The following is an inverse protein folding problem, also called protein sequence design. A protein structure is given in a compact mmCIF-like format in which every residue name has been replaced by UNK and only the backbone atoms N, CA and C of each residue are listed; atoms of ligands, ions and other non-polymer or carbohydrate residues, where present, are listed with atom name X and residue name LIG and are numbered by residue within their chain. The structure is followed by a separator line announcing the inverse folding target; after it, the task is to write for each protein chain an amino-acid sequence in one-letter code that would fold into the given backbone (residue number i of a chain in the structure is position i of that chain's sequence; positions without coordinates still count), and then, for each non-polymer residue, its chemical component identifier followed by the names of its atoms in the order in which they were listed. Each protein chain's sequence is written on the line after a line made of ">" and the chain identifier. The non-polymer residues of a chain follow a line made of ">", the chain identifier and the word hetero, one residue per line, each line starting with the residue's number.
data_IF_532929973158
#
_entry.id   IF_532929973158
#
_cell.length_a   1.000
_cell.length_b   1.000
_cell.length_c   1.000
_cell.angle_alpha   90.00
_cell.angle_beta   90.00
_cell.angle_gamma   90.00
#
_symmetry.space_group_name_H-M   'P 1'
#
loop_
_entity.id
_entity.type
_entity.pdbx_description
1 polymer ?
#
# COMPACT_ATOMS: atom_id res chain seq x y z
N UNK A 1 -58.42 -19.50 32.20
CA UNK A 1 -58.65 -19.18 33.59
C UNK A 1 -57.62 -18.37 33.98
N UNK A 2 -57.79 -17.01 34.32
CA UNK A 2 -56.61 -16.20 35.03
C UNK A 2 -54.80 -15.83 34.28
N UNK A 3 -54.84 -14.94 34.09
CA UNK A 3 -54.74 -13.41 34.71
C UNK A 3 -53.07 -13.42 35.08
N UNK A 4 -52.04 -12.72 34.51
CA UNK A 4 -51.98 -11.06 34.94
C UNK A 4 -50.93 -11.00 35.42
N UNK A 5 -50.30 -9.85 35.08
CA UNK A 5 -49.53 -8.99 35.55
C UNK A 5 -48.04 -8.68 35.34
N UNK A 6 -47.22 -8.54 34.72
CA UNK A 6 -47.31 -6.77 34.36
C UNK A 6 -46.43 -6.31 35.53
N UNK A 7 -45.14 -5.81 35.31
CA UNK A 7 -44.49 -4.87 35.87
C UNK A 7 -43.42 -4.34 34.76
N UNK A 8 -43.76 -2.78 34.30
CA UNK A 8 -43.21 -1.73 33.78
C UNK A 8 -42.20 -1.33 34.73
N UNK A 9 -40.78 -0.88 34.13
CA UNK A 9 -40.15 -0.04 35.26
C UNK A 9 -39.49 0.95 33.43
N UNK A 10 -38.63 2.57 34.58
CA UNK A 10 -38.79 3.01 33.22
C UNK A 10 -37.22 3.38 32.90
N UNK A 11 -36.96 3.95 31.93
CA UNK A 11 -35.88 4.25 31.30
C UNK A 11 -35.13 5.28 32.17
N UNK A 12 -34.29 5.17 32.22
CA UNK A 12 -32.87 6.17 32.63
C UNK A 12 -32.57 6.82 31.69
N UNK A 13 -32.89 8.12 31.69
CA UNK A 13 -32.45 8.83 30.85
C UNK A 13 -31.28 10.16 31.00
N UNK A 14 -29.84 9.48 30.67
CA UNK A 14 -29.01 10.52 31.25
C UNK A 14 -28.61 11.44 30.09
N UNK A 15 -29.20 12.85 30.69
CA UNK A 15 -29.11 13.66 30.37
C UNK A 15 -27.56 14.46 30.02
N UNK A 16 -26.74 14.55 29.51
CA UNK A 16 -25.14 14.96 28.92
C UNK A 16 -25.38 16.54 28.46
N UNK A 17 -25.18 17.56 29.89
CA UNK A 17 -24.69 18.55 29.89
C UNK A 17 -23.89 18.94 28.87
N UNK A 18 -23.87 19.58 27.73
CA UNK A 18 -23.14 20.54 27.29
C UNK A 18 -22.77 21.89 27.82
N UNK A 19 -21.37 22.19 28.37
CA UNK A 19 -21.51 23.57 28.76
C UNK A 19 -20.60 23.94 27.54
N UNK A 20 -20.90 25.38 27.70
CA UNK A 20 -20.11 26.30 26.65
C UNK A 20 -18.63 26.48 26.86
N UNK A 21 -17.89 26.86 25.75
CA UNK A 21 -16.32 26.71 26.24
C UNK A 21 -16.51 28.33 25.68
N UNK A 22 -16.39 29.42 26.81
CA UNK A 22 -15.25 30.58 26.93
C UNK A 22 -14.89 30.87 25.88
N UNK A 23 -14.37 31.45 24.78
CA UNK A 23 -13.51 32.20 24.22
C UNK A 23 -12.94 33.49 24.81
N UNK A 24 -12.13 33.01 25.34
CA UNK A 24 -10.90 34.50 26.29
C UNK A 24 -9.88 35.21 24.99
N UNK A 25 -10.92 36.48 24.59
CA UNK A 25 -10.14 37.49 23.46
C UNK A 25 -9.15 38.09 24.79
N UNK A 26 -7.75 37.86 24.50
CA UNK A 26 -6.67 38.84 24.57
C UNK A 26 -6.34 39.61 23.76
N UNK A 27 -6.23 41.02 24.37
CA UNK A 27 -6.33 42.42 23.89
C UNK A 27 -5.08 42.83 23.40
N UNK A 28 -5.29 43.13 22.11
CA UNK A 28 -3.53 43.55 21.55
C UNK A 28 -3.57 44.66 21.99
N UNK A 29 -2.16 44.85 22.87
CA UNK A 29 -1.86 46.00 23.01
C UNK A 29 -0.48 47.16 22.17
N UNK A 30 -1.44 47.86 21.69
CA UNK A 30 -0.51 48.79 20.60
C UNK A 30 -0.23 49.72 21.76
N UNK A 31 2.24 49.66 21.34
CA UNK A 31 2.83 51.06 22.15
C UNK A 31 3.04 51.43 21.06
N UNK A 32 2.56 52.70 20.39
CA UNK A 32 3.44 54.14 20.19
C UNK A 32 4.13 54.70 20.79
N UNK A 33 5.66 54.64 20.17
CA UNK A 33 6.79 55.57 20.64
C UNK A 33 7.05 56.47 19.98
N UNK A 34 6.54 57.85 20.23
CA UNK A 34 7.00 58.89 19.47
C UNK A 34 7.89 59.77 20.77
N UNK A 35 9.11 60.22 20.12
CA UNK A 35 9.77 60.80 20.76
C UNK A 35 11.15 61.22 20.04
N UNK A 36 11.48 62.35 19.53
CA UNK A 36 11.59 63.71 19.73
C UNK A 36 13.18 63.52 20.37
N UNK A 37 14.29 64.24 19.80
CA UNK A 37 14.70 64.86 20.88
C UNK A 37 16.29 65.19 19.46
N UNK A 38 16.88 66.24 19.38
CA UNK A 38 17.84 67.16 18.75
C UNK A 38 19.11 67.83 19.08
N UNK A 39 19.83 68.09 19.01
CA UNK A 39 21.53 68.72 19.37
C UNK A 39 22.27 68.11 19.65
N UNK A 40 23.28 68.43 19.39
CA UNK A 40 24.50 69.29 18.89
C UNK A 40 25.46 69.12 17.73
N UNK A 41 25.83 70.07 17.31
CA UNK A 41 26.99 70.15 16.41
C UNK A 41 28.35 70.37 17.30
N UNK A 42 29.51 70.08 16.54
CA UNK A 42 30.87 70.32 16.96
C UNK A 42 31.68 69.84 17.73
N UNK A 43 32.45 68.99 17.12
CA UNK A 43 34.30 69.49 17.08
C UNK A 43 34.84 68.91 16.25
N UNK A 44 36.04 69.47 15.45
CA UNK A 44 36.04 69.56 14.22
C UNK A 44 37.94 68.91 14.33
N UNK A 45 38.36 68.44 12.82
CA UNK A 45 40.32 67.76 13.03
C UNK A 45 40.40 67.30 13.52
N UNK A 46 41.32 66.11 12.74
CA UNK A 46 42.45 65.35 13.19
C UNK A 46 42.37 64.66 11.54
N UNK A 47 43.24 65.23 10.61
CA UNK A 47 43.39 64.74 9.48
C UNK A 47 44.59 64.00 9.74
N UNK A 48 44.36 62.25 9.45
CA UNK A 48 45.71 61.08 9.88
C UNK A 48 45.20 60.01 9.17
N UNK A 49 46.34 60.31 7.50
CA UNK A 49 45.79 59.10 6.76
C UNK A 49 45.77 57.32 7.35
N UNK A 50 44.77 56.43 7.56
CA UNK A 50 44.42 55.64 8.19
C UNK A 50 45.00 54.83 6.89
N UNK A 51 46.02 53.27 6.97
CA UNK A 51 46.11 52.71 6.15
C UNK A 51 44.59 51.91 5.44
N UNK A 52 44.75 51.49 4.20
CA UNK A 52 43.66 51.13 3.55
C UNK A 52 43.37 49.66 4.18
N UNK A 53 42.21 49.82 4.68
CA UNK A 53 41.44 48.32 5.02
C UNK A 53 40.96 48.08 3.04
N UNK A 54 41.89 46.78 3.59
CA UNK A 54 41.21 46.00 2.20
C UNK A 54 39.65 45.69 2.59
N UNK A 55 39.24 46.01 1.36
CA UNK A 55 37.46 45.81 1.02
C UNK A 55 37.56 44.11 0.92
N UNK A 56 37.08 43.49 1.94
CA UNK A 56 36.57 42.44 1.47
C UNK A 56 35.61 42.01 1.15
N UNK A 57 35.96 41.73 -0.14
CA UNK A 57 35.26 41.15 -1.26
C UNK A 57 33.86 40.44 -0.90
N UNK A 58 32.64 40.80 -0.91
CA UNK A 58 31.68 39.73 -0.45
C UNK A 58 31.58 38.75 -0.83
N UNK A 59 32.08 37.39 0.32
CA UNK A 59 32.17 35.97 -0.56
C UNK A 59 30.63 35.72 -1.05
N UNK A 60 30.74 35.49 -2.00
CA UNK A 60 29.44 34.63 -2.75
C UNK A 60 29.39 33.54 -1.96
N UNK A 61 28.37 33.04 -1.72
CA UNK A 61 27.76 31.74 -0.75
C UNK A 61 28.16 30.63 -1.60
N UNK A 62 29.25 29.97 -1.29
CA UNK A 62 29.64 28.71 -2.17
C UNK A 62 28.26 28.42 -2.11
N UNK A 63 27.87 27.68 -3.36
CA UNK A 63 26.33 27.30 -4.03
C UNK A 63 26.72 25.67 -3.40
N UNK A 64 26.17 25.09 -2.61
CA UNK A 64 26.33 23.95 -1.86
C UNK A 64 26.89 22.83 -3.34
N UNK A 65 27.14 22.15 -3.36
CA UNK A 65 27.37 20.90 -4.60
C UNK A 65 26.29 20.20 -4.82
N UNK A 66 25.60 20.24 -5.77
CA UNK A 66 24.22 19.79 -6.09
C UNK A 66 24.73 18.11 -6.49
N UNK A 67 24.72 17.27 -5.81
CA UNK A 67 24.56 16.06 -5.84
C UNK A 67 23.77 15.55 -6.80
N UNK A 68 24.26 15.22 -8.51
CA UNK A 68 23.48 14.79 -9.41
C UNK A 68 22.36 13.46 -9.09
N UNK A 69 21.16 14.01 -9.73
CA UNK A 69 20.23 12.88 -9.53
C UNK A 69 20.53 11.12 -9.73
N UNK A 70 20.80 10.33 -9.03
CA UNK A 70 21.09 8.71 -9.18
C UNK A 70 19.69 8.50 -10.08
N UNK A 71 19.79 7.33 -10.54
CA UNK A 71 18.92 6.26 -10.85
C UNK A 71 18.31 5.17 -9.75
N UNK A 72 17.16 5.56 -9.20
CA UNK A 72 16.79 4.52 -8.50
C UNK A 72 15.65 3.54 -8.75
N UNK A 73 16.02 2.90 -8.64
CA UNK A 73 15.02 1.20 -8.44
C UNK A 73 13.77 1.02 -7.92
N UNK A 74 12.55 1.63 -8.42
CA UNK A 74 11.52 1.41 -7.63
C UNK A 74 10.60 0.12 -7.97
N UNK A 75 10.10 -0.61 -6.76
CA UNK A 75 9.54 -1.91 -6.79
C UNK A 75 7.86 -1.14 -6.35
N UNK A 76 7.34 -1.59 -7.00
CA UNK A 76 5.65 -1.77 -6.38
C UNK A 76 5.31 -3.27 -5.57
N UNK A 77 4.58 -3.08 -4.51
CA UNK A 77 4.40 -4.06 -3.72
C UNK A 77 2.67 -4.62 -3.84
N UNK A 78 2.36 -5.32 -3.94
CA UNK A 78 1.05 -5.75 -4.47
C UNK A 78 0.24 -6.46 -3.29
N UNK A 79 -0.42 -6.17 -2.23
CA UNK A 79 -0.88 -6.54 -0.92
C UNK A 79 -2.12 -7.83 -1.69
N UNK A 80 -2.58 -8.69 -0.25
CA UNK A 80 -3.71 -9.75 -0.98
C UNK A 80 -4.60 -8.78 -0.10
N UNK A 81 -5.78 -9.53 -0.83
CA UNK A 81 -7.46 -8.84 -0.42
C UNK A 81 -8.84 -9.49 -1.59
N UNK A 82 -8.30 -11.02 -1.95
CA UNK A 82 -9.22 -11.51 -2.95
C UNK A 82 -9.97 -10.49 -3.99
N UNK A 83 -11.10 -10.36 -4.25
CA UNK A 83 -12.03 -9.30 -5.12
C UNK A 83 -11.38 -8.08 -5.14
N UNK A 84 -10.99 -7.42 -4.16
CA UNK A 84 -10.27 -6.08 -4.21
C UNK A 84 -8.89 -5.92 -4.92
N UNK A 85 -8.10 -6.93 -5.33
CA UNK A 85 -7.59 -6.54 -6.13
C UNK A 85 -7.26 -6.14 -7.23
N UNK A 86 -8.52 -6.17 -7.75
CA UNK A 86 -8.89 -5.18 -9.35
C UNK A 86 -8.13 -3.83 -8.78
N UNK A 87 -8.31 -3.15 -7.43
CA UNK A 87 -8.11 -2.05 -7.38
C UNK A 87 -6.34 -2.14 -7.64
N UNK A 88 -5.37 -3.04 -7.39
CA UNK A 88 -3.83 -2.94 -7.89
C UNK A 88 -4.22 -2.45 -10.27
N UNK A 89 -5.30 -2.95 -10.26
CA UNK A 89 -5.03 -2.65 -12.14
C UNK A 89 -5.25 -0.72 -12.23
N UNK A 90 -6.37 -0.05 -11.17
CA UNK A 90 -6.33 1.08 -10.63
C UNK A 90 -5.06 1.86 -10.93
N UNK A 91 -4.51 1.30 -9.50
CA UNK A 91 -3.18 1.77 -9.47
C UNK A 91 -2.23 2.02 -10.32
N UNK A 92 -2.13 0.72 -10.99
CA UNK A 92 -1.37 0.61 -12.18
C UNK A 92 -1.32 1.40 -13.48
N UNK A 93 -2.58 1.92 -13.69
CA UNK A 93 -3.00 2.66 -14.41
C UNK A 93 -2.70 3.93 -14.33
N UNK A 94 -2.82 4.62 -12.93
CA UNK A 94 -2.50 5.45 -12.82
C UNK A 94 -1.03 5.95 -12.68
N UNK A 95 -0.09 5.18 -12.14
CA UNK A 95 1.10 5.13 -12.30
C UNK A 95 1.43 5.46 -13.63
N UNK A 96 1.44 4.51 -14.53
CA UNK A 96 2.06 4.19 -15.98
C UNK A 96 1.60 6.00 -16.45
N UNK A 97 -0.32 6.23 -16.27
CA UNK A 97 -0.21 7.31 -17.14
C UNK A 97 0.46 8.82 -16.38
N UNK A 98 1.19 8.94 -15.41
CA UNK A 98 1.72 9.96 -14.17
C UNK A 98 3.48 9.37 -15.08
N UNK A 99 3.54 8.35 -15.98
CA UNK A 99 5.24 8.10 -16.50
C UNK A 99 6.30 7.27 -15.29
N UNK A 100 5.52 6.90 -14.22
CA UNK A 100 6.13 6.04 -13.12
C UNK A 100 5.60 4.68 -13.35
N UNK A 101 7.24 4.21 -13.92
CA UNK A 101 6.99 2.64 -14.40
C UNK A 101 8.13 1.62 -13.57
N UNK A 102 7.49 1.24 -12.49
CA UNK A 102 8.39 0.04 -11.26
C UNK A 102 9.32 -0.74 -12.26
N UNK A 103 10.40 -1.08 -11.58
CA UNK A 103 11.52 -2.21 -12.54
C UNK A 103 11.56 -3.08 -11.84
N UNK A 104 10.53 -3.62 -10.80
CA UNK A 104 9.90 -4.73 -9.89
C UNK A 104 8.82 -4.78 -9.88
N UNK A 105 8.45 -5.82 -9.93
CA UNK A 105 7.15 -6.59 -9.02
C UNK A 105 6.85 -7.12 -7.67
N UNK A 106 6.57 -6.97 -7.20
CA UNK A 106 5.85 -8.33 -5.90
C UNK A 106 4.50 -8.36 -5.70
N UNK A 107 4.18 -9.60 -5.52
CA UNK A 107 2.99 -9.96 -5.01
C UNK A 107 2.41 -10.80 -4.07
N UNK A 108 1.36 -10.25 -3.21
CA UNK A 108 0.77 -11.92 -2.62
C UNK A 108 -0.75 -11.74 -2.70
N UNK A 109 -1.39 -13.08 -2.91
CA UNK A 109 -2.40 -13.64 -3.31
C UNK A 109 -2.94 -12.93 -4.33
N UNK A 110 -3.98 -12.26 -4.52
CA UNK A 110 -4.60 -11.18 -5.16
C UNK A 110 -4.00 -10.58 -6.10
N UNK A 111 -2.61 -9.51 -5.09
CA UNK A 111 -1.99 -9.25 -5.72
C UNK A 111 -0.51 -9.80 -6.61
N UNK A 112 -0.23 -11.06 -6.69
CA UNK A 112 0.46 -11.89 -7.16
C UNK A 112 -0.10 -12.59 -8.33
N UNK A 113 -1.16 -12.78 -8.29
CA UNK A 113 -2.14 -12.54 -9.64
C UNK A 113 -2.17 -11.33 -10.84
N UNK A 114 -2.17 -10.01 -10.02
CA UNK A 114 -1.92 -8.68 -11.27
C UNK A 114 -0.13 -8.76 -11.49
N UNK A 115 0.61 -8.95 -10.41
CA UNK A 115 1.93 -8.86 -10.53
C UNK A 115 2.59 -9.27 -11.36
N UNK A 116 2.15 -11.46 -11.66
CA UNK A 116 2.58 -11.89 -12.59
C UNK A 116 1.65 -11.63 -13.75
N UNK A 117 0.50 -10.95 -14.38
CA UNK A 117 0.22 -10.52 -15.53
C UNK A 117 1.09 -9.20 -15.67
N UNK A 118 1.29 -8.37 -14.86
CA UNK A 118 1.83 -7.01 -15.17
C UNK A 118 3.64 -7.64 -15.29
N UNK A 119 4.13 -8.18 -14.91
CA UNK A 119 5.42 -8.66 -14.87
C UNK A 119 5.56 -9.49 -16.28
N UNK A 120 4.33 -9.69 -17.24
CA UNK A 120 4.29 -10.38 -18.40
C UNK A 120 4.49 -9.58 -19.03
N UNK A 121 4.52 -8.19 -19.03
CA UNK A 121 4.53 -6.95 -20.11
C UNK A 121 2.99 -6.34 -20.11
N UNK A 122 1.54 -7.06 -19.57
CA UNK A 122 0.44 -6.09 -19.88
C UNK A 122 0.39 -4.88 -18.94
N UNK A 123 0.30 -4.09 -20.06
CA UNK A 123 0.10 -2.45 -19.60
C UNK A 123 -1.30 -1.90 -18.72
N UNK A 124 -1.27 -1.35 -17.33
CA UNK A 124 -2.52 -1.37 -17.18
C UNK A 124 -3.74 -0.74 -17.26
N UNK A 125 -3.74 -0.54 -18.57
CA UNK A 125 -4.96 -0.43 -19.51
C UNK A 125 -5.54 -1.88 -20.46
N UNK A 126 -4.55 -2.81 -20.79
CA UNK A 126 -4.67 -4.29 -20.86
C UNK A 126 -5.03 -4.83 -19.61
N UNK A 127 -4.78 -4.75 -18.30
CA UNK A 127 -5.23 -5.17 -17.65
C UNK A 127 -6.79 -4.68 -17.29
N UNK A 128 -7.33 -3.56 -17.48
CA UNK A 128 -8.41 -3.32 -17.31
C UNK A 128 -9.43 -3.66 -18.37
N UNK A 129 -8.64 -3.92 -19.54
CA UNK A 129 -9.54 -4.56 -20.46
C UNK A 129 -9.74 -6.14 -20.14
N UNK A 130 -9.05 -6.63 -19.47
CA UNK A 130 -8.83 -7.90 -19.45
C UNK A 130 -9.82 -8.76 -18.00
N UNK A 131 -9.46 -7.30 -16.99
CA UNK A 131 -10.84 -7.32 -15.51
C UNK A 131 -11.78 -7.38 -16.17
N UNK A 132 -12.46 -6.20 -16.99
CA UNK A 132 -13.94 -5.92 -17.98
C UNK A 132 -14.25 -7.03 -18.67
N UNK A 133 -13.56 -7.53 -19.29
CA UNK A 133 -14.08 -9.03 -20.11
C UNK A 133 -13.90 -10.51 -19.69
N UNK A 134 -13.59 -10.46 -18.17
CA UNK A 134 -13.47 -11.58 -17.81
C UNK A 134 -15.26 -12.06 -17.72
N UNK A 135 -14.72 -13.37 -17.64
CA UNK A 135 -15.82 -14.40 -17.77
C UNK A 135 -16.09 -14.66 -16.52
N UNK A 136 -17.45 -14.29 -15.29
CA UNK A 136 -17.53 -14.57 -13.91
C UNK A 136 -17.63 -16.14 -13.74
N UNK A 137 -17.96 -17.16 -14.67
CA UNK A 137 -17.85 -18.24 -14.40
C UNK A 137 -16.02 -19.04 -14.50
N UNK A 138 -15.26 -18.05 -15.26
CA UNK A 138 -13.99 -18.51 -14.88
C UNK A 138 -13.13 -17.83 -14.02
N UNK A 139 -14.02 -17.16 -13.21
CA UNK A 139 -13.97 -16.70 -11.56
C UNK A 139 -14.32 -17.30 -10.48
N UNK A 140 -15.30 -18.75 -10.78
CA UNK A 140 -16.12 -19.07 -10.30
C UNK A 140 -15.40 -19.95 -9.32
N UNK A 141 -14.96 -20.91 -10.53
CA UNK A 141 -13.44 -21.63 -9.08
C UNK A 141 -12.40 -20.93 -8.32
N UNK A 142 -12.22 -19.27 -8.56
CA UNK A 142 -11.46 -18.87 -7.58
C UNK A 142 -12.21 -18.16 -6.27
N UNK A 143 -14.22 -17.49 -6.82
CA UNK A 143 -14.82 -17.29 -5.97
C UNK A 143 -15.82 -17.96 -5.25
N UNK A 144 -15.57 -19.40 -5.22
CA UNK A 144 -16.93 -20.10 -4.99
C UNK A 144 -16.59 -21.08 -3.44
N UNK A 145 -15.38 -20.90 -2.57
CA UNK A 145 -15.53 -21.55 -1.39
C UNK A 145 -16.73 -21.41 -0.31
N UNK A 146 -17.57 -20.36 -0.99
CA UNK A 146 -18.35 -19.80 0.43
C UNK A 146 -19.85 -20.10 0.09
N UNK A 147 -20.00 -20.71 -1.37
CA UNK A 147 -21.32 -21.29 -1.98
C UNK A 147 -21.96 -22.63 -1.55
N UNK A 148 -21.13 -23.78 -1.79
CA UNK A 148 -21.36 -25.14 -1.89
C UNK A 148 -21.17 -25.68 -0.26
N UNK A 149 -22.50 -26.34 -0.27
CA UNK A 149 -22.68 -27.60 0.72
C UNK A 149 -21.90 -28.82 0.77
N UNK A 150 -20.36 -28.93 0.38
CA UNK A 150 -19.55 -30.00 -0.16
C UNK A 150 -18.52 -29.24 0.87
N UNK A 151 -17.96 -29.99 2.30
CA UNK A 151 -16.59 -29.41 2.95
C UNK A 151 -15.26 -29.98 2.03
N UNK A 152 -15.30 -30.03 1.63
CA UNK A 152 -14.32 -30.31 -0.24
C UNK A 152 -13.30 -28.85 0.24
N UNK A 153 -11.96 -29.05 0.10
CA UNK A 153 -10.73 -28.01 0.07
C UNK A 153 -10.84 -27.62 -1.55
N UNK A 154 -10.72 -26.66 -2.17
CA UNK A 154 -10.86 -26.10 -3.72
C UNK A 154 -9.45 -26.50 -3.71
N UNK A 155 -9.23 -26.93 -4.76
CA UNK A 155 -7.89 -27.25 -5.28
C UNK A 155 -7.03 -25.92 -5.71
N UNK A 156 -7.91 -24.95 -6.16
CA UNK A 156 -7.44 -23.89 -7.00
C UNK A 156 -6.59 -24.21 -8.05
N UNK A 157 -6.19 -25.02 -9.46
CA UNK A 157 -5.95 -25.84 -10.40
C UNK A 157 -6.40 -24.71 -11.49
N UNK A 158 -7.71 -24.08 -11.72
CA UNK A 158 -8.31 -23.77 -12.49
C UNK A 158 -7.11 -21.77 -12.13
N UNK A 159 -7.47 -21.28 -11.08
CA UNK A 159 -6.22 -20.14 -11.28
C UNK A 159 -5.28 -20.61 -11.94
N UNK A 160 -4.05 -21.47 -11.54
CA UNK A 160 -3.15 -21.78 -11.73
C UNK A 160 -3.31 -21.97 -13.36
N UNK A 161 -4.27 -22.33 -14.01
CA UNK A 161 -4.07 -22.69 -15.60
C UNK A 161 -4.53 -21.50 -16.18
N UNK A 162 -5.26 -20.40 -15.30
CA UNK A 162 -5.96 -19.36 -15.92
C UNK A 162 -4.38 -18.25 -16.22
N UNK A 163 -3.83 -18.25 -14.92
CA UNK A 163 -3.06 -17.63 -15.68
C UNK A 163 -1.29 -17.84 -16.30
N UNK A 164 -1.15 -19.18 -16.12
CA UNK A 164 -0.63 -19.84 -17.15
C UNK A 164 -0.88 -19.72 -18.69
N UNK A 165 -2.43 -19.87 -19.14
CA UNK A 165 -2.80 -19.30 -20.38
C UNK A 165 -2.66 -17.97 -20.53
N UNK A 166 -3.01 -16.96 -19.53
CA UNK A 166 -2.67 -15.63 -20.13
C UNK A 166 -1.26 -15.11 -20.44
N UNK A 167 -0.47 -15.67 -19.56
CA UNK A 167 1.03 -15.46 -20.17
C UNK A 167 2.07 -16.19 -20.83
N UNK A 168 1.16 -16.94 -21.64
CA UNK A 168 1.74 -18.04 -22.06
C UNK A 168 2.58 -19.50 -21.46
N UNK A 169 2.47 -19.90 -20.40
CA UNK A 169 2.96 -20.68 -19.85
C UNK A 169 4.95 -19.90 -19.56
N UNK A 170 5.00 -18.65 -19.69
CA UNK A 170 6.14 -17.81 -19.32
C UNK A 170 6.59 -18.32 -17.92
N UNK A 171 7.52 -18.68 -17.64
CA UNK A 171 8.09 -18.75 -15.55
C UNK A 171 8.71 -17.38 -15.30
N UNK A 172 8.40 -17.53 -13.48
CA UNK A 172 8.91 -16.41 -13.18
C UNK A 172 10.06 -15.31 -14.07
N UNK A 173 11.18 -16.05 -13.69
CA UNK A 173 12.65 -15.83 -14.15
C UNK A 173 12.73 -15.55 -15.55
N UNK A 174 11.35 -15.34 -16.69
CA UNK A 174 11.47 -15.02 -18.09
C UNK A 174 10.35 -14.10 -18.09
N UNK A 175 9.96 -13.54 -17.08
CA UNK A 175 8.94 -12.08 -17.02
C UNK A 175 9.80 -10.85 -17.58
N UNK A 176 8.91 -9.99 -18.45
CA UNK A 176 9.87 -8.82 -18.95
C UNK A 176 9.83 -8.28 -17.62
N UNK A 177 9.17 -7.82 -16.35
CA UNK A 177 9.63 -7.18 -15.30
C UNK A 177 9.86 -8.39 -14.57
N UNK A 178 11.01 -8.01 -13.41
CA UNK A 178 11.51 -9.01 -12.52
C UNK A 178 10.54 -9.25 -11.24
N UNK A 179 9.77 -9.84 -11.54
CA UNK A 179 8.65 -10.72 -10.32
C UNK A 179 9.02 -11.55 -9.47
N UNK A 180 8.51 -10.75 -7.83
CA UNK A 180 8.59 -11.96 -6.87
C UNK A 180 6.96 -12.05 -6.53
N UNK A 181 6.96 -13.65 -5.64
CA UNK A 181 5.04 -14.17 -5.71
C UNK A 181 5.70 -14.59 -4.36
N UNK A 182 5.07 -14.54 -2.94
CA UNK A 182 5.28 -14.92 -1.80
C UNK A 182 3.95 -15.55 -1.53
N UNK A 183 4.60 -16.70 -1.03
CA UNK A 183 3.67 -17.91 -0.36
C UNK A 183 4.34 -18.02 1.68
N UNK A 184 3.66 -19.00 2.03
CA UNK A 184 4.09 -19.39 3.43
C UNK A 184 4.46 -21.03 3.29
N UNK A 185 5.64 -21.51 3.11
CA UNK A 185 6.03 -22.59 4.11
C UNK A 185 5.06 -23.25 5.16
N UNK A 186 4.09 -24.04 4.76
CA UNK A 186 3.13 -24.55 5.83
C UNK A 186 3.79 -25.42 7.16
N UNK A 187 4.85 -26.17 6.78
CA UNK A 187 5.53 -26.17 7.77
C UNK A 187 6.50 -25.52 8.75
N UNK A 188 6.53 -24.62 8.51
CA UNK A 188 7.75 -23.87 8.81
C UNK A 188 7.37 -22.49 9.21
N UNK A 189 6.62 -22.02 8.54
CA UNK A 189 5.61 -20.51 8.78
C UNK A 189 6.85 -19.70 8.32
N UNK A 190 7.66 -19.99 7.25
CA UNK A 190 8.18 -19.04 6.99
C UNK A 190 7.87 -18.46 5.40
N UNK A 191 8.28 -17.06 5.34
CA UNK A 191 7.62 -16.47 4.14
C UNK A 191 8.82 -17.05 2.87
N UNK A 192 8.32 -17.55 1.96
CA UNK A 192 9.03 -17.62 0.84
C UNK A 192 8.70 -17.18 -0.36
N UNK A 193 10.18 -16.21 -0.79
CA UNK A 193 9.62 -15.72 -2.24
C UNK A 193 10.16 -16.06 -3.63
N UNK A 194 8.75 -16.52 -4.05
CA UNK A 194 9.14 -17.69 -5.61
C UNK A 194 9.92 -16.21 -6.27
N UNK A 195 11.40 -16.68 -7.21
CA UNK A 195 11.23 -15.88 -8.15
C UNK A 195 12.03 -16.39 -9.52
N UNK A 196 11.38 -17.77 -9.19
CA UNK A 196 11.78 -18.80 -10.54
C UNK A 196 10.66 -19.98 -10.58
N UNK A 197 10.55 -20.37 -11.66
CA UNK A 197 9.38 -21.88 -11.79
C UNK A 197 8.41 -21.42 -12.75
N UNK A 198 7.51 -22.23 -12.32
CA UNK A 198 6.03 -22.16 -12.96
C UNK A 198 5.09 -21.03 -12.21
N UNK A 199 4.77 -19.58 -12.62
CA UNK A 199 4.33 -18.75 -12.63
C UNK A 199 3.04 -18.90 -11.45
N UNK A 200 2.04 -19.61 -12.50
CA UNK A 200 0.90 -20.24 -12.21
C UNK A 200 0.59 -20.86 -11.00
N UNK A 201 1.75 -21.84 -11.28
CA UNK A 201 2.02 -22.20 -9.60
C UNK A 201 2.20 -21.76 -7.85
N UNK A 202 3.48 -20.76 -8.90
CA UNK A 202 3.52 -20.05 -7.59
C UNK A 202 2.54 -19.03 -6.98
N UNK A 203 1.81 -18.18 -8.04
CA UNK A 203 0.46 -17.71 -7.82
C UNK A 203 -0.93 -18.52 -6.91
N UNK A 204 -1.09 -19.77 -7.45
CA UNK A 204 -2.00 -20.35 -7.16
C UNK A 204 -1.46 -20.74 -5.14
N UNK A 205 -0.02 -21.41 -5.10
CA UNK A 205 0.38 -21.57 -3.89
C UNK A 205 0.13 -19.92 -2.92
N UNK A 206 0.47 -18.53 -3.22
CA UNK A 206 0.32 -17.53 -2.66
C UNK A 206 -1.16 -17.36 -2.54
N UNK A 207 -2.16 -17.69 -2.96
CA UNK A 207 -3.32 -17.93 -3.23
C UNK A 207 -4.25 -18.59 -2.54
N UNK A 208 -3.63 -19.55 -1.67
CA UNK A 208 -3.68 -20.94 -0.67
C UNK A 208 -4.39 -20.64 0.51
N UNK A 209 -5.39 -19.39 0.70
CA UNK A 209 -6.27 -19.20 1.87
C UNK A 209 -6.74 -20.59 2.72
N UNK A 210 -6.17 -20.43 3.66
CA UNK A 210 -6.04 -21.99 4.95
C UNK A 210 -7.66 -22.11 5.10
N UNK A 211 -8.34 -23.26 4.98
CA UNK A 211 -9.68 -23.19 5.23
C UNK A 211 -10.19 -23.05 4.08
N UNK A 212 -9.89 -22.71 2.91
CA UNK A 212 -10.88 -22.09 1.37
C UNK A 212 -9.62 -23.14 0.18
N UNK A 213 -8.58 -23.05 0.36
CA UNK A 213 -8.24 -23.99 -0.83
C UNK A 213 -7.42 -24.95 0.35
N UNK A 214 -6.87 -25.97 -0.56
CA UNK A 214 -5.88 -27.10 -0.44
C UNK A 214 -4.12 -26.19 -0.65
N UNK A 215 -3.62 -26.67 0.58
CA UNK A 215 -1.94 -26.18 0.15
C UNK A 215 -1.49 -26.53 -1.09
N UNK A 216 -0.44 -25.89 -1.86
CA UNK A 216 -0.05 -26.30 -2.94
C UNK A 216 1.56 -27.17 -2.97
N UNK A 217 1.82 -28.53 -3.18
CA UNK A 217 2.67 -28.84 -3.02
C UNK A 217 3.85 -28.52 -4.25
N UNK A 218 5.33 -28.14 -3.65
CA UNK A 218 6.13 -27.38 -4.45
C UNK A 218 7.55 -27.96 -4.01
N UNK A 219 8.45 -29.27 -4.95
CA UNK A 219 9.43 -29.57 -4.63
C UNK A 219 9.12 -30.35 -3.57
N UNK A 220 8.27 -30.88 -2.37
CA UNK A 220 7.90 -31.70 -1.43
C UNK A 220 7.88 -30.15 -0.51
N UNK A 221 7.73 -29.39 -0.73
CA UNK A 221 7.24 -28.22 0.71
C UNK A 221 5.63 -27.86 0.02
N UNK A 222 4.59 -28.39 1.11
CA UNK A 222 3.85 -27.56 1.28
C UNK A 222 3.21 -25.77 1.16
N UNK A 223 2.75 -25.39 0.38
CA UNK A 223 2.53 -23.66 0.62
C UNK A 223 1.09 -23.62 0.79
N UNK A 224 1.28 -22.84 1.73
CA UNK A 224 -0.71 -21.31 1.71
C UNK A 224 -0.11 -20.18 1.59
N UNK A 225 -1.42 -19.22 1.41
CA UNK A 225 -1.28 -18.13 1.11
C UNK A 225 -0.15 -17.09 2.07
N UNK A 226 0.47 -16.57 0.95
CA UNK A 226 1.25 -15.62 1.90
C UNK A 226 0.91 -14.12 2.97
N UNK A 227 -0.38 -13.88 2.77
CA UNK A 227 -0.84 -13.02 3.31
C UNK A 227 -0.61 -13.59 4.81
N UNK A 228 -0.06 -14.72 5.22
CA UNK A 228 0.37 -15.27 6.77
C UNK A 228 1.23 -14.59 7.45
N UNK A 229 2.20 -14.09 5.97
CA UNK A 229 3.45 -13.89 6.46
C UNK A 229 3.82 -12.30 6.35
N UNK A 230 3.44 -12.03 4.63
CA UNK A 230 3.99 -10.74 4.21
C UNK A 230 2.33 -10.29 3.40
N UNK A 231 1.29 -9.68 4.15
CA UNK A 231 0.42 -9.59 3.34
C UNK A 231 0.75 -8.29 1.87
N UNK A 232 1.70 -7.41 2.69
CA UNK A 232 2.22 -6.57 1.96
C UNK A 232 3.57 -7.07 1.58
N UNK A 233 4.00 -7.41 0.33
CA UNK A 233 5.27 -7.79 0.09
C UNK A 233 6.28 -6.85 0.00
N UNK A 234 5.93 -5.53 0.90
CA UNK A 234 7.35 -4.72 1.18
C UNK A 234 9.09 -5.01 1.10
N UNK A 235 9.24 -5.80 2.15
CA UNK A 235 10.23 -6.68 2.44
C UNK A 235 10.71 -7.47 1.29
N UNK A 236 9.68 -8.01 0.84
CA UNK A 236 10.65 -8.75 0.03
C UNK A 236 10.47 -8.44 -1.90
N UNK A 237 10.31 -6.51 -1.96
CA UNK A 237 10.50 -5.84 -2.71
C UNK A 237 12.08 -5.24 -2.75
N UNK A 238 12.03 -4.72 -0.94
CA UNK A 238 13.23 -4.61 -1.15
C UNK A 238 14.46 -5.69 -1.33
N UNK A 239 14.44 -6.62 -0.86
CA UNK A 239 15.29 -7.92 -1.18
C UNK A 239 15.23 -8.38 -2.51
N UNK A 240 15.04 -8.07 -2.90
CA UNK A 240 14.52 -7.90 -4.67
C UNK A 240 15.61 -6.62 -5.01
N UNK A 241 15.90 -5.32 -4.45
CA UNK A 241 16.87 -4.55 -4.59
C UNK A 241 16.08 -3.22 -5.27
N UNK A 242 14.84 -2.88 -4.54
CA UNK A 242 13.88 -1.66 -4.80
C UNK A 242 14.51 -0.46 -3.87
N UNK A 243 15.25 0.24 -4.21
CA UNK A 243 15.66 1.62 -3.70
C UNK A 243 14.15 2.37 -3.13
N UNK A 244 13.48 2.43 -3.90
CA UNK A 244 11.99 2.90 -3.58
C UNK A 244 10.47 1.78 -3.69
N UNK A 245 9.80 1.43 -2.67
CA UNK A 245 9.19 0.57 -2.98
C UNK A 245 7.48 1.36 -2.68
N UNK A 246 6.66 1.02 -3.54
CA UNK A 246 5.23 1.65 -3.54
C UNK A 246 4.23 0.47 -3.07
N UNK A 247 3.97 0.91 -2.02
CA UNK A 247 2.98 -0.59 -1.15
C UNK A 247 1.67 -0.08 -1.80
N UNK A 248 0.68 -1.25 -2.16
CA UNK A 248 -0.19 -1.20 -2.24
C UNK A 248 -1.29 -1.99 -1.28
N UNK A 249 -2.11 -1.45 -0.59
CA UNK A 249 -2.83 -2.02 0.48
C UNK A 249 -4.15 -2.18 0.30
N UNK A 250 -4.86 -3.35 0.05
CA UNK A 250 -6.21 -3.88 -0.16
C UNK A 250 -6.53 -4.26 0.82
N UNK A 251 -5.95 -4.54 2.33
CA UNK A 251 -6.72 -5.24 2.92
C UNK A 251 -8.37 -4.66 3.77
N UNK A 252 -9.13 -5.89 4.05
CA UNK A 252 -9.88 -5.40 4.36
C UNK A 252 -10.05 -4.93 5.74
N UNK A 253 -10.87 -3.91 6.47
CA UNK A 253 -10.78 -3.80 7.93
C UNK A 253 -11.06 -4.85 8.54
N UNK A 254 -10.82 -5.43 9.38
CA UNK A 254 -11.11 -6.76 10.21
C UNK A 254 -12.86 -6.28 10.79
N UNK A 255 -13.56 -4.87 11.00
CA UNK A 255 -14.50 -4.66 11.47
C UNK A 255 -15.95 -4.70 10.26
N UNK A 256 -15.09 -4.80 8.63
CA UNK A 256 -15.96 -4.97 7.93
C UNK A 256 -16.40 -6.26 7.34
N UNK A 257 -15.93 -7.28 8.33
CA UNK A 257 -15.65 -8.75 7.97
C UNK A 257 -17.40 -9.65 8.77
N UNK A 258 -18.21 -10.19 8.22
CA UNK A 258 -18.97 -10.67 8.89
C UNK A 258 -18.77 -12.28 9.36
N UNK A 259 -18.19 -12.37 11.05
CA UNK A 259 -17.38 -13.60 10.90
C UNK A 259 -18.62 -15.04 11.70
N UNK A 260 -19.27 -15.33 10.32
CA UNK A 260 -20.74 -16.49 10.94
C UNK A 260 -19.71 -17.68 10.64
N UNK A 261 -20.17 -18.44 11.60
CA UNK A 261 -19.33 -20.02 11.60
C UNK A 261 -17.42 -20.05 11.59
N UNK A 262 -17.51 -21.33 12.00
CA UNK A 262 -16.00 -21.62 12.13
C UNK A 262 -15.38 -21.01 11.18
N UNK A 263 -15.65 -21.22 10.21
CA UNK A 263 -15.08 -20.93 8.30
C UNK A 263 -14.62 -19.18 8.31
N UNK A 264 -15.81 -18.77 9.16
CA UNK A 264 -15.93 -16.98 9.39
C UNK A 264 -15.32 -16.17 10.09
N UNK A 265 -14.87 -17.17 11.49
CA UNK A 265 -13.79 -17.52 12.60
C UNK A 265 -12.84 -16.83 12.51
N UNK A 266 -12.36 -17.83 11.53
CA UNK A 266 -10.49 -18.43 10.94
C UNK A 266 -10.21 -17.54 10.31
N UNK A 267 -11.20 -16.65 8.96
CA UNK A 267 -10.60 -15.71 8.50
C UNK A 267 -10.93 -14.33 8.94
N UNK A 268 -11.63 -13.99 10.02
CA UNK A 268 -11.55 -12.54 10.58
C UNK A 268 -10.12 -13.09 11.37
N UNK A 269 -9.74 -14.01 12.03
CA UNK A 269 -8.41 -14.07 12.99
C UNK A 269 -7.28 -14.00 11.87
N UNK A 270 -7.60 -14.55 10.69
CA UNK A 270 -6.44 -14.46 9.80
C UNK A 270 -5.95 -13.04 9.28
N UNK A 271 -7.44 -12.06 8.89
CA UNK A 271 -7.37 -10.90 8.69
C UNK A 271 -6.93 -9.65 9.50
N UNK A 272 -7.27 -9.90 11.49
CA UNK A 272 -6.99 -9.13 12.24
C UNK A 272 -4.82 -9.62 12.05
N UNK A 273 -4.92 -10.64 12.45
CA UNK A 273 -3.43 -10.89 11.84
C UNK A 273 -2.43 -10.32 11.04
N UNK A 274 -3.06 -10.19 9.55
CA UNK A 274 -3.03 -9.74 8.88
C UNK A 274 -2.85 -8.28 8.70
N UNK A 275 -3.40 -7.40 9.27
CA UNK A 275 -3.49 -5.96 9.56
C UNK A 275 -2.70 -5.53 10.38
N UNK A 276 -2.82 -6.64 11.53
CA UNK A 276 -0.63 -6.03 12.42
C UNK A 276 0.49 -6.40 11.67
N UNK A 277 0.50 -7.20 10.96
CA UNK A 277 1.97 -7.81 10.39
C UNK A 277 1.72 -6.12 8.95
N UNK A 278 1.14 -5.95 8.18
CA UNK A 278 0.82 -4.84 7.00
C UNK A 278 1.47 -3.81 8.40
N UNK A 279 0.49 -3.19 9.19
CA UNK A 279 1.32 -2.08 9.57
C UNK A 279 2.63 -2.56 10.17
N UNK A 280 3.47 -2.79 10.46
CA UNK A 280 5.02 -3.22 10.35
C UNK A 280 5.29 -3.23 8.96
N UNK A 281 5.28 -3.93 8.12
CA UNK A 281 5.27 -3.49 6.38
C UNK A 281 5.04 -2.55 6.01
N UNK A 282 4.41 -1.88 5.90
CA UNK A 282 3.60 -0.77 6.00
C UNK A 282 4.75 0.65 5.82
N UNK A 283 4.90 0.44 7.35
CA UNK A 283 5.89 1.60 7.76
C UNK A 283 7.36 1.19 6.86
N UNK A 284 7.77 0.14 6.53
CA UNK A 284 9.21 0.51 5.68
C UNK A 284 9.00 0.91 4.08
N UNK A 285 7.41 1.00 3.41
CA UNK A 285 7.18 1.42 2.47
C UNK A 285 7.55 3.22 2.39
N UNK A 286 8.20 3.79 1.08
CA UNK A 286 8.33 4.81 0.83
C UNK A 286 6.69 5.62 0.59
N UNK A 287 6.10 5.12 -0.20
CA UNK A 287 4.69 5.62 0.07
C UNK A 287 3.46 4.35 -0.63
N UNK A 288 2.35 4.43 0.78
CA UNK A 288 1.46 3.74 0.64
C UNK A 288 0.22 4.49 0.23
N UNK A 289 -0.34 3.51 -1.12
CA UNK A 289 -1.76 3.49 -1.55
C UNK A 289 -2.42 2.78 -0.99
N UNK A 290 -3.89 3.48 -0.24
CA UNK A 290 -4.75 2.32 -0.09
C UNK A 290 -6.04 2.98 -0.95
N UNK A 291 -6.54 2.29 -1.65
CA UNK A 291 -8.10 2.24 -2.36
C UNK A 291 -8.84 2.25 -1.09
N UNK A 292 -9.90 3.40 -1.26
CA UNK A 292 -11.37 3.18 -0.67
C UNK A 292 -12.10 2.26 -1.16
N UNK A 293 -12.67 1.18 -0.26
CA UNK A 293 -13.29 -0.36 -0.89
C UNK A 293 -13.84 -0.18 0.47
N UNK A 294 -14.88 0.58 0.41
CA UNK A 294 -16.11 0.02 1.72
C UNK A 294 -17.40 -0.77 1.50
N UNK A 295 -17.17 -1.49 2.05
CA UNK A 295 -18.55 -2.89 1.72
C UNK A 295 -18.32 -3.93 0.67
N UNK A 296 -16.65 -4.09 0.50
CA UNK A 296 -16.68 -4.72 -0.38
C UNK A 296 -15.96 -6.14 -0.05
N UNK A 297 -16.86 -7.04 0.12
CA UNK A 297 -16.01 -8.43 0.34
C UNK A 297 -15.27 -9.02 -0.57
N UNK A 298 -14.80 -10.10 0.48
CA UNK A 298 -13.29 -10.91 -0.77
C UNK A 298 -13.75 -11.70 -1.95
N UNK A 299 -15.44 -11.97 -2.11
CA UNK A 299 -16.03 -12.47 -3.19
C UNK A 299 -17.14 -11.39 -3.79
N UNK A 300 -16.51 -10.00 -3.81
CA UNK A 300 -17.44 -9.42 -4.65
C UNK A 300 -17.07 -9.03 -5.94
N UNK A 301 -16.90 -9.66 -6.83
CA UNK A 301 -16.03 -9.78 -8.19
C UNK A 301 -17.11 -8.89 -9.03
N UNK A 302 -17.92 -8.85 -8.64
CA UNK A 302 -19.28 -7.85 -9.91
C UNK A 302 -19.04 -6.50 -9.26
N UNK A 303 -18.58 -5.65 -8.35
CA UNK A 303 -18.19 -4.44 -7.91
C UNK A 303 -16.24 -4.14 -8.56
N UNK A 304 -15.82 -4.81 -9.30
CA UNK A 304 -14.54 -4.75 -9.82
C UNK A 304 -14.05 -3.55 -10.75
N UNK A 305 -15.50 -2.77 -11.35
CA UNK A 305 -15.31 -1.81 -11.75
C UNK A 305 -15.03 -0.22 -10.38
N UNK A 306 -15.88 -0.82 -9.71
CA UNK A 306 -15.57 0.48 -8.48
C UNK A 306 -13.74 -0.05 -7.97
N UNK A 307 -13.75 -1.23 -7.54
CA UNK A 307 -12.26 -1.51 -7.28
C UNK A 307 -11.21 -0.53 -7.59
N UNK A 308 -11.33 -0.78 -9.53
CA UNK A 308 -10.19 -0.39 -10.10
C UNK A 308 -10.48 0.92 -9.92
N UNK A 309 -11.49 1.99 -10.57
CA UNK A 309 -11.58 3.45 -9.91
C UNK A 309 -11.23 3.97 -8.74
N UNK A 310 -11.34 2.89 -7.95
CA UNK A 310 -10.99 3.28 -6.25
C UNK A 310 -9.58 3.02 -5.88
N UNK A 311 -8.77 2.21 -7.02
CA UNK A 311 -7.19 2.18 -7.35
C UNK A 311 -6.54 3.25 -8.05
N UNK A 312 -7.71 4.51 -8.84
CA UNK A 312 -7.27 5.88 -10.01
C UNK A 312 -7.28 6.18 -8.84
N UNK A 313 -8.24 6.68 -7.91
CA UNK A 313 -8.68 7.54 -7.10
C UNK A 313 -7.36 7.64 -5.98
N UNK A 314 -7.04 6.64 -5.27
CA UNK A 314 -6.25 6.62 -4.33
C UNK A 314 -4.68 6.68 -4.73
N UNK A 315 -4.32 6.59 -6.13
CA UNK A 315 -3.07 7.48 -6.77
C UNK A 315 -3.27 8.61 -7.11
N UNK A 316 -3.95 8.84 -7.27
CA UNK A 316 -3.93 10.45 -7.72
C UNK A 316 -3.98 11.50 -6.25
N UNK A 317 -4.42 10.91 -5.58
CA UNK A 317 -4.15 11.68 -3.68
C UNK A 317 -3.20 11.30 -3.45
N UNK A 318 -2.11 10.41 -3.38
CA UNK A 318 -0.89 10.41 -3.07
C UNK A 318 0.09 11.00 -4.28
N UNK A 319 -0.29 11.24 -5.56
CA UNK A 319 0.74 11.71 -6.18
C UNK A 319 1.49 13.06 -6.27
N UNK A 320 1.14 13.76 -5.79
CA UNK A 320 2.18 14.72 -5.34
C UNK A 320 3.31 14.29 -4.08
N UNK A 321 2.73 13.99 -3.24
CA UNK A 321 4.07 13.14 -1.78
C UNK A 321 4.92 12.12 -2.74
N UNK A 322 4.08 11.50 -3.93
CA UNK A 322 4.93 10.48 -4.46
C UNK A 322 6.17 11.16 -5.14
N UNK A 323 5.65 11.75 -6.35
CA UNK A 323 6.40 12.48 -6.98
C UNK A 323 7.58 12.96 -5.60
N UNK A 324 7.29 14.01 -4.77
CA UNK A 324 8.10 14.78 -4.05
C UNK A 324 9.02 13.67 -3.15
N UNK A 325 8.47 12.58 -2.81
CA UNK A 325 9.54 11.82 -2.20
C UNK A 325 10.64 10.53 -3.41
N UNK A 326 10.09 10.71 -4.79
CA UNK A 326 11.02 10.33 -5.69
C UNK A 326 12.54 11.02 -6.23
N UNK A 327 11.32 12.07 -6.24
CA UNK A 327 12.69 13.14 -6.06
C UNK A 327 13.89 13.43 -5.38
N UNK A 328 13.28 13.37 -4.13
CA UNK A 328 14.33 13.31 -2.64
C UNK A 328 15.17 11.44 -2.54
N UNK A 329 14.26 10.87 -3.31
CA UNK A 329 15.46 9.36 -3.35
C UNK A 329 16.25 9.57 -4.10
N UNK A 330 16.11 10.64 -4.98
CA UNK A 330 17.05 10.23 -6.13
C UNK A 330 18.03 11.33 -5.84
N UNK A 331 18.33 12.16 -5.35
CA UNK A 331 19.48 13.26 -4.40
C UNK A 331 19.84 12.49 -3.43
N UNK A 332 19.67 11.24 -2.91
CA UNK A 332 20.77 10.55 -1.28
C UNK A 332 21.44 9.75 -1.77
N UNK A 333 22.46 9.54 -1.30
CA UNK A 333 23.74 8.31 -1.50
C UNK A 333 22.79 7.16 -2.04
N UNK A 334 23.46 6.52 -2.68
CA UNK A 334 23.74 4.67 -2.84
C UNK A 334 23.62 4.31 -1.22
N UNK A 335 22.53 3.61 -0.96
CA UNK A 335 22.88 2.71 0.50
C UNK A 335 22.10 3.27 1.86
N UNK A 336 21.62 4.86 1.84
CA UNK A 336 21.32 5.39 2.81
C UNK A 336 20.18 4.84 2.53
N UNK A 337 19.32 3.99 3.40
CA UNK A 337 17.93 3.37 3.91
C UNK A 337 17.29 4.94 4.90
N UNK A 338 16.64 5.45 4.26
CA UNK A 338 15.50 6.40 5.02
C UNK A 338 15.54 5.62 7.17
N UNK A 339 16.40 5.91 7.82
CA UNK A 339 16.29 5.89 9.25
C UNK A 339 14.33 6.53 9.54
N UNK A 340 13.72 5.77 9.20
CA UNK A 340 12.18 6.06 10.13
C UNK A 340 12.57 6.22 12.02
#
# INVERSE_FOLDING_TARGET
>A
MASADGIFQPSCVLAVTIAPFFFHRLPMQRRNFLGAGAAALLAACSFGPKPGTLATTPETPAVAPTVPPRPIKIGLALGGGAARGFAHIGVIKALEAQGIHPELVTGTSAGAVVAALYASGMSGFQLNKLALTMDEAAIADWALPFGTRFGGWLKGEALQNYVNKLIANRPIEAMKLPLGIVATDLKTGQGILFRRGNTGQAVRASSSVPGVFQPVSIQGHDYVDGGLVEPVPVDSARAMGADFVIAVNISAEPSSQKSNGQSGVLLQTTAIMGQSISKMALARADVVIRPDLPDMGGSDFASRNRAILAGEQATAAVMASLRDKLAQARLRPAGTVAAQ
#
